data_IF_975413650256
#
_entry.id   IF_975413650256
#
_cell.length_a   1.000
_cell.length_b   1.000
_cell.length_c   1.000
_cell.angle_alpha   90.00
_cell.angle_beta   90.00
_cell.angle_gamma   90.00
#
_symmetry.space_group_name_H-M   'P 1'
#
loop_
_entity.id
_entity.type
_entity.pdbx_description
1 polymer ?
#
# COMPACT_ATOMS: atom_id res chain seq x y z
N UNK A 1 14.85 5.27 24.65
CA UNK A 1 14.73 5.50 23.22
C UNK A 1 13.97 5.31 22.45
N UNK A 2 12.76 5.87 21.96
CA UNK A 2 12.21 4.73 20.73
C UNK A 2 11.17 3.64 20.82
N UNK A 3 9.71 4.23 21.25
CA UNK A 3 8.91 3.52 20.94
C UNK A 3 9.12 2.55 19.85
N UNK A 4 9.76 1.82 19.15
CA UNK A 4 9.65 1.06 18.08
C UNK A 4 8.67 0.95 16.96
N UNK A 5 8.19 2.11 16.15
CA UNK A 5 7.46 1.95 14.99
C UNK A 5 8.30 1.34 14.49
N UNK A 6 7.14 -0.02 14.22
CA UNK A 6 7.93 -0.98 13.02
C UNK A 6 7.79 -0.23 11.60
N UNK A 7 9.07 -0.72 11.14
CA UNK A 7 10.01 -0.40 9.70
C UNK A 7 8.56 -0.51 8.94
N UNK A 8 8.47 0.65 8.04
CA UNK A 8 7.18 0.79 7.11
C UNK A 8 7.98 -0.18 5.94
N UNK A 9 8.94 -1.16 5.56
CA UNK A 9 9.59 -2.11 4.51
C UNK A 9 8.30 -2.90 3.98
N UNK A 10 7.74 -2.73 2.66
CA UNK A 10 7.25 -3.60 2.34
C UNK A 10 7.75 -4.57 1.81
N UNK A 11 7.09 -6.28 1.58
CA UNK A 11 7.50 -7.26 1.83
C UNK A 11 7.63 -7.46 -0.09
N UNK A 12 8.60 -8.99 -0.09
CA UNK A 12 8.51 -9.64 -1.30
C UNK A 12 7.25 -8.83 -2.23
N UNK A 13 6.29 -9.74 -1.57
CA UNK A 13 4.93 -9.59 -2.47
C UNK A 13 4.32 -8.47 -2.99
N UNK A 14 4.28 -7.79 -2.19
CA UNK A 14 3.99 -6.16 -2.43
C UNK A 14 4.98 -5.16 -3.37
N UNK A 15 5.77 -5.85 -3.31
CA UNK A 15 7.13 -4.97 -4.48
C UNK A 15 6.44 -5.98 -6.08
N UNK A 16 6.65 -7.16 -6.09
CA UNK A 16 6.57 -7.62 -7.07
C UNK A 16 5.56 -7.42 -7.85
N UNK A 17 4.08 -7.07 -6.80
CA UNK A 17 2.43 -6.63 -7.55
C UNK A 17 3.21 -5.19 -8.04
N UNK A 18 3.82 -4.25 -7.43
CA UNK A 18 4.12 -2.72 -7.89
C UNK A 18 4.90 -2.94 -9.30
N UNK A 19 6.19 -3.91 -9.49
CA UNK A 19 7.03 -4.03 -10.68
C UNK A 19 6.13 -4.10 -11.89
N UNK A 20 4.84 -5.65 -11.32
CA UNK A 20 4.26 -5.60 -12.61
C UNK A 20 3.07 -4.87 -13.12
N UNK A 21 2.75 -3.97 -11.87
CA UNK A 21 1.76 -2.85 -12.28
C UNK A 21 2.64 -1.64 -13.08
N UNK A 22 3.91 -1.66 -12.98
CA UNK A 22 4.85 -0.88 -14.18
C UNK A 22 4.68 -1.37 -15.10
N UNK A 23 5.20 -2.39 -14.94
CA UNK A 23 5.30 -3.50 -16.39
C UNK A 23 3.80 -3.50 -17.40
N UNK A 24 3.30 -3.62 -16.72
CA UNK A 24 1.26 -3.90 -17.59
C UNK A 24 1.36 -2.19 -17.82
N UNK A 25 1.67 -1.20 -17.22
CA UNK A 25 1.30 0.39 -17.21
C UNK A 25 2.49 0.62 -18.28
N UNK A 26 3.57 0.11 -18.72
CA UNK A 26 4.47 0.41 -19.89
C UNK A 26 4.10 0.10 -20.85
N UNK A 27 3.42 -1.67 -21.19
CA UNK A 27 2.42 -2.11 -22.46
C UNK A 27 1.65 -1.31 -22.43
N UNK A 28 0.75 -1.31 -21.93
CA UNK A 28 -0.75 -1.08 -22.22
C UNK A 28 -0.88 0.78 -22.02
N UNK A 29 0.30 1.29 -21.39
CA UNK A 29 -0.30 2.94 -21.40
C UNK A 29 -1.50 3.54 -20.69
N UNK A 30 -1.91 2.74 -19.88
CA UNK A 30 -3.24 3.28 -19.20
C UNK A 30 -3.33 2.79 -17.56
N UNK A 31 -4.19 3.47 -16.79
CA UNK A 31 -4.12 2.96 -15.46
C UNK A 31 -3.19 3.57 -14.47
N UNK A 32 -3.64 4.10 -13.34
CA UNK A 32 -2.75 5.01 -12.24
C UNK A 32 -2.22 6.55 -12.82
N UNK A 33 -2.81 7.21 -11.29
CA UNK A 33 -1.71 8.60 -11.84
C UNK A 33 -0.12 8.47 -11.86
N UNK A 34 0.56 9.68 -11.99
CA UNK A 34 2.12 9.47 -11.75
C UNK A 34 1.91 9.47 -10.48
N UNK A 35 1.24 9.83 -9.26
CA UNK A 35 1.18 9.48 -8.06
C UNK A 35 1.45 7.77 -7.43
N UNK A 36 0.66 7.28 -8.48
CA UNK A 36 0.87 5.49 -8.55
C UNK A 36 1.64 4.86 -9.34
N UNK A 37 2.33 5.81 -9.96
CA UNK A 37 3.46 5.41 -10.69
C UNK A 37 5.20 5.73 -9.67
N UNK A 38 5.06 6.99 -8.45
CA UNK A 38 5.70 7.14 -8.04
C UNK A 38 5.90 5.86 -6.94
N UNK A 39 4.76 5.54 -6.03
CA UNK A 39 4.33 4.68 -5.29
C UNK A 39 4.84 3.74 -5.82
N UNK A 40 4.67 3.15 -6.70
CA UNK A 40 5.10 1.39 -6.98
C UNK A 40 6.51 1.42 -7.45
N UNK A 41 7.36 2.81 -7.83
CA UNK A 41 8.36 2.56 -7.67
C UNK A 41 9.32 2.58 -6.00
N UNK A 42 8.97 3.27 -5.33
CA UNK A 42 9.25 3.21 -3.86
C UNK A 42 9.26 1.63 -3.59
N UNK A 43 7.63 0.81 -3.48
CA UNK A 43 7.24 -0.19 -3.34
C UNK A 43 8.10 -1.67 -3.68
N UNK A 44 8.36 -1.30 -5.03
CA UNK A 44 9.30 -2.30 -5.65
C UNK A 44 10.92 -2.26 -5.78
N UNK A 45 11.63 -1.01 -4.85
CA UNK A 45 12.52 -0.75 -4.27
C UNK A 45 12.64 -1.49 -2.92
N UNK A 46 11.24 -1.67 -2.29
CA UNK A 46 11.21 -1.69 -1.18
C UNK A 46 11.99 -0.89 -0.03
N UNK A 47 11.56 0.34 -0.25
CA UNK A 47 11.65 1.57 0.37
C UNK A 47 10.97 1.66 1.84
N UNK A 48 11.72 1.87 2.39
CA UNK A 48 10.68 2.16 3.64
C UNK A 48 9.71 3.72 3.46
N UNK A 49 9.01 3.30 3.93
CA UNK A 49 7.75 4.63 3.91
C UNK A 49 7.11 5.05 4.77
N UNK A 50 6.77 6.64 4.65
CA UNK A 50 6.11 6.91 5.97
C UNK A 50 4.69 5.91 6.67
N UNK A 51 4.25 6.54 7.99
CA UNK A 51 3.00 6.01 8.09
C UNK A 51 1.80 7.08 7.81
N UNK A 52 2.27 7.94 7.67
CA UNK A 52 1.04 9.18 6.50
C UNK A 52 1.05 8.09 5.30
N UNK A 53 1.83 7.34 4.64
CA UNK A 53 2.02 6.89 3.32
C UNK A 53 0.99 5.69 3.55
N UNK A 54 1.45 4.68 4.54
CA UNK A 54 0.60 3.33 4.90
C UNK A 54 -0.97 3.73 4.87
N UNK A 55 -1.00 5.09 5.91
CA UNK A 55 -2.59 5.30 5.94
C UNK A 55 -3.32 5.79 4.25
N UNK A 56 -2.48 6.41 3.88
CA UNK A 56 -2.54 7.26 2.10
C UNK A 56 -2.80 5.54 1.20
N UNK A 57 -2.42 4.35 1.53
CA UNK A 57 -2.62 2.77 0.98
C UNK A 57 -3.88 2.76 1.36
N UNK A 58 -3.67 2.59 2.32
CA UNK A 58 -5.46 2.21 2.84
C UNK A 58 -6.40 3.26 2.56
N UNK A 59 -6.60 4.12 2.53
CA UNK A 59 -7.70 5.06 1.89
C UNK A 59 -7.69 4.68 0.36
N UNK A 60 -6.61 4.32 -0.47
CA UNK A 60 -6.60 3.89 -1.86
C UNK A 60 -7.28 2.59 -2.18
N UNK A 61 -6.86 1.42 -1.52
CA UNK A 61 -7.68 0.56 -1.54
C UNK A 61 -8.96 0.29 -1.08
N UNK A 62 -9.71 1.07 0.17
CA UNK A 62 -10.54 1.41 0.25
C UNK A 62 -11.56 1.96 -0.35
N UNK A 63 -11.19 2.71 -1.37
CA UNK A 63 -12.11 3.91 -2.50
C UNK A 63 -12.29 2.82 -3.68
N UNK A 64 -10.92 2.16 -3.91
CA UNK A 64 -11.02 1.45 -5.06
C UNK A 64 -10.87 -0.26 -5.42
N UNK A 65 -11.97 -0.70 -4.32
CA UNK A 65 -12.47 -1.95 -4.19
C UNK A 65 -13.46 -2.35 -5.03
N UNK A 66 -14.12 -1.36 -5.38
CA UNK A 66 -14.91 -1.72 -6.45
C UNK A 66 -14.58 -2.20 -8.04
N UNK A 67 -13.77 -1.30 -8.43
CA UNK A 67 -12.59 -1.89 -9.33
C UNK A 67 -12.19 -2.62 -9.77
N UNK A 68 -12.42 -3.95 -8.49
CA UNK A 68 -11.93 -5.37 -8.52
C UNK A 68 -13.42 -6.24 -9.56
N UNK A 69 -14.32 -5.38 -9.63
CA UNK A 69 -15.85 -5.88 -10.43
C UNK A 69 -15.66 -5.12 -11.94
N UNK A 70 -14.74 -4.31 -12.26
CA UNK A 70 -14.39 -4.32 -13.54
C UNK A 70 -14.23 -5.40 -14.51
N UNK A 71 -14.54 -5.01 -15.69
CA UNK A 71 -13.90 -6.51 -16.83
C UNK A 71 -12.44 -6.39 -16.77
N UNK A 72 -12.03 -7.38 -16.96
CA UNK A 72 -10.42 -7.64 -17.16
C UNK A 72 -9.68 -7.19 -16.25
N UNK A 73 -10.58 -7.31 -14.83
CA UNK A 73 -9.77 -6.98 -13.87
C UNK A 73 -9.00 -8.44 -13.28
N UNK A 74 -7.65 -8.52 -13.51
CA UNK A 74 -6.91 -9.56 -12.84
C UNK A 74 -6.10 -10.34 -14.09
N UNK A 75 -6.80 -9.65 -15.38
CA UNK A 75 -6.45 -10.21 -16.26
C UNK A 75 -4.79 -9.88 -17.36
N UNK A 76 -3.78 -10.24 -17.66
CA UNK A 76 -2.40 -9.70 -17.91
C UNK A 76 -2.20 -9.52 -19.76
N UNK A 77 -3.06 -10.14 -20.07
CA UNK A 77 -3.02 -9.74 -21.53
C UNK A 77 -4.40 -8.74 -22.22
N UNK A 78 -5.17 -8.31 -21.22
CA UNK A 78 -5.69 -7.43 -21.31
C UNK A 78 -6.47 -6.26 -20.02
N UNK A 79 -5.64 -5.93 -19.41
CA UNK A 79 -5.94 -5.58 -18.41
C UNK A 79 -6.52 -3.86 -18.06
N UNK A 80 -7.63 -3.92 -17.39
CA UNK A 80 -8.54 -3.21 -17.01
C UNK A 80 -7.52 -1.88 -16.32
N UNK A 81 -7.64 -0.75 -16.47
CA UNK A 81 -7.13 0.41 -15.99
C UNK A 81 -7.24 0.67 -14.32
N UNK A 82 -8.00 0.28 -14.19
CA UNK A 82 -8.38 -0.57 -12.45
C UNK A 82 -7.69 -1.09 -12.20
N UNK A 83 -7.01 -2.34 -12.34
CA UNK A 83 -6.20 -3.57 -12.69
C UNK A 83 -4.55 -3.24 -12.02
N UNK A 84 -4.22 -1.99 -13.46
CA UNK A 84 -3.17 -1.27 -13.55
C UNK A 84 -2.93 -0.40 -12.16
N UNK A 85 -3.98 0.19 -11.87
CA UNK A 85 -4.01 1.46 -10.84
C UNK A 85 -3.66 0.19 -9.61
N UNK A 86 -4.67 -0.44 -9.34
CA UNK A 86 -4.41 -1.66 -8.41
C UNK A 86 -2.92 -2.07 -7.57
N UNK A 87 -2.56 -2.66 -8.80
CA UNK A 87 -1.15 -3.08 -8.90
C UNK A 87 0.32 -2.17 -8.25
N UNK A 88 -0.25 -0.76 -9.40
CA UNK A 88 0.95 0.20 -8.60
C UNK A 88 0.55 0.02 -7.30
N UNK A 89 -0.50 0.08 -6.39
CA UNK A 89 -0.18 0.47 -5.17
C UNK A 89 0.15 -0.95 -4.19
N UNK A 90 0.49 -1.96 -5.03
CA UNK A 90 0.86 -3.34 -4.52
C UNK A 90 0.24 -4.42 -4.17
N UNK A 91 -1.11 -4.36 -4.98
CA UNK A 91 -2.20 -5.17 -5.43
C UNK A 91 -2.70 -5.76 -4.07
N UNK A 92 -3.19 -6.91 -3.78
CA UNK A 92 -3.80 -7.49 -2.95
C UNK A 92 -3.01 -7.45 -1.93
N UNK A 93 -1.94 -8.10 -1.70
CA UNK A 93 -0.61 -7.95 -1.06
C UNK A 93 -1.00 -6.16 -0.28
N UNK A 94 -0.70 -5.18 -0.86
CA UNK A 94 -0.38 -4.55 -0.63
C UNK A 94 -1.60 -3.99 0.05
N UNK A 95 -2.44 -4.02 0.06
CA UNK A 95 -3.81 -3.93 0.68
C UNK A 95 -3.42 -4.59 1.82
N UNK A 96 -3.91 -5.79 2.27
CA UNK A 96 -3.60 -6.57 3.78
C UNK A 96 -2.54 -6.19 4.19
N UNK A 97 -0.79 -5.62 3.63
CA UNK A 97 0.00 -5.47 4.31
C UNK A 97 -0.36 -3.93 4.85
N UNK A 98 -0.76 -3.07 4.10
CA UNK A 98 -1.03 -1.50 4.54
C UNK A 98 -2.18 -1.94 5.87
N UNK A 99 -3.40 -2.45 5.91
CA UNK A 99 -4.13 -2.60 6.42
C UNK A 99 -4.00 -3.36 8.13
N UNK A 100 -2.87 -4.01 7.88
CA UNK A 100 -2.21 -4.98 9.19
C UNK A 100 -0.67 -3.51 9.62
N UNK A 101 -0.53 -2.86 9.00
CA UNK A 101 0.48 -2.17 9.34
C UNK A 101 -0.36 -0.58 10.17
N UNK A 102 -1.39 0.17 9.57
CA UNK A 102 -2.48 0.63 10.11
C UNK A 102 -2.88 0.49 11.66
N UNK A 103 -3.23 -0.96 11.76
CA UNK A 103 -3.79 -1.45 12.71
C UNK A 103 -2.80 -1.49 14.57
N UNK A 104 -1.26 -2.37 13.54
CA UNK A 104 0.04 -2.11 14.24
C UNK A 104 0.12 -0.46 14.73
N UNK A 105 0.29 0.28 14.12
CA UNK A 105 0.76 2.16 14.33
C UNK A 105 -0.82 2.11 15.77
N UNK A 106 -1.88 2.35 15.08
CA UNK A 106 -2.84 2.80 15.45
C UNK A 106 -2.79 1.69 17.18
N UNK A 107 -2.22 0.57 17.40
CA UNK A 107 -2.21 0.28 19.26
C UNK A 107 -1.23 0.15 19.27
N UNK A 108 0.03 0.93 18.63
CA UNK A 108 1.61 1.29 19.49
C UNK A 108 1.62 2.84 19.96
N UNK A 109 0.16 3.69 19.17
CA UNK A 109 -0.17 4.80 19.89
C UNK A 109 -0.87 4.91 21.09
N UNK A 110 -1.42 3.87 20.64
CA UNK A 110 -2.74 3.62 22.25
C UNK A 110 -2.09 3.48 23.39
N UNK A 111 -1.10 2.75 23.24
CA UNK A 111 -0.07 2.17 24.19
C UNK A 111 0.71 3.11 24.89
N UNK A 112 1.12 4.10 24.28
CA UNK A 112 2.06 5.32 24.48
C UNK A 112 1.28 6.19 25.34
N UNK A 113 0.38 6.24 24.70
CA UNK A 113 -0.91 7.47 25.07
C UNK A 113 -1.07 6.55 26.82
N UNK A 114 -1.46 5.25 26.79
CA UNK A 114 -1.59 4.94 28.55
C UNK A 114 -0.86 4.95 29.44
N UNK A 115 0.59 4.36 28.64
CA UNK A 115 1.38 4.89 29.29
C UNK A 115 2.04 6.20 29.74
N UNK A 116 1.97 7.21 29.21
CA UNK A 116 1.50 8.56 29.61
C UNK A 116 0.67 9.09 30.52
N UNK A 117 -0.14 8.36 30.47
CA UNK A 117 -1.38 8.70 31.15
C UNK A 117 -1.07 8.02 32.74
N UNK A 118 -0.66 6.17 32.81
CA UNK A 118 -0.35 5.76 34.39
C UNK A 118 0.97 6.74 34.94
N UNK A 119 1.93 7.00 34.05
CA UNK A 119 3.15 7.46 34.72
C UNK A 119 3.06 9.40 35.20
N UNK A 120 1.94 9.91 35.08
CA UNK A 120 1.15 10.81 35.48
C UNK A 120 0.55 11.06 37.12
N UNK A 121 0.89 9.66 37.71
CA UNK A 121 0.14 9.73 38.74
C UNK A 121 0.81 8.77 39.93
#
# INVERSE_FOLDING_TARGET
>A
MDSEIPDHIPPAEVAQAAEKGLKLRSQYRRGGTMVGVARARDLKNRKSISEKTVRRMVSYFSRHKADKRAENFGDDDNPSTGYIAWLLWGGDAGQKWAEEHKKAIEKAKNEAKMRRFTQSH
#
